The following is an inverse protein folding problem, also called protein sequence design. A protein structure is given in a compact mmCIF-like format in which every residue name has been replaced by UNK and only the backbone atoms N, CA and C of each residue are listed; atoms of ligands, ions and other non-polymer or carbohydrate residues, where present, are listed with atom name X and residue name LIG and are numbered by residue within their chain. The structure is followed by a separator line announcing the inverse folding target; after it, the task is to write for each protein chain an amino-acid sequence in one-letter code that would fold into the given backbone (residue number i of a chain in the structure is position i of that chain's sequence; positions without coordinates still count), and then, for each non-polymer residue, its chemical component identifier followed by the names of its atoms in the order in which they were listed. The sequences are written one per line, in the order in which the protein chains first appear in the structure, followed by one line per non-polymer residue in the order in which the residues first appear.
data_IF_347655257936
#
_entry.id   IF_347655257936
#
_cell.length_a   1.000
_cell.length_b   1.000
_cell.length_c   1.000
_cell.angle_alpha   90.00
_cell.angle_beta   90.00
_cell.angle_gamma   90.00
#
_symmetry.space_group_name_H-M   'P 1'
#
loop_
_entity.id
_entity.type
_entity.pdbx_description
1 polymer ?
#
# COMPACT_ATOMS: atom_id res chain seq x y z
N UNK A 1 -3.84 -20.15 26.58
CA UNK A 1 -3.82 -20.71 25.24
C UNK A 1 -2.57 -21.08 24.32
N UNK A 2 -2.52 -21.83 23.59
CA UNK A 2 -1.43 -22.08 22.50
C UNK A 2 -1.91 -21.83 21.29
N UNK A 3 -1.84 -20.69 20.57
CA UNK A 3 -2.14 -19.69 19.52
C UNK A 3 -1.35 -20.15 18.48
N UNK A 4 -1.83 -20.55 17.29
CA UNK A 4 -0.96 -20.73 16.12
C UNK A 4 -0.94 -19.11 14.78
N UNK A 5 0.07 -19.09 14.59
CA UNK A 5 -0.14 -17.73 13.09
C UNK A 5 0.70 -18.95 11.77
N UNK A 6 -0.94 -18.01 10.81
CA UNK A 6 -0.40 -18.40 9.23
C UNK A 6 -0.06 -17.23 8.92
N UNK A 7 1.04 -17.13 8.09
CA UNK A 7 0.84 -16.05 6.96
C UNK A 7 0.93 -16.61 5.76
N UNK A 8 -0.23 -16.62 4.79
CA UNK A 8 -0.79 -16.91 3.70
C UNK A 8 0.29 -16.65 3.09
N UNK A 9 0.58 -15.08 2.54
CA UNK A 9 1.33 -14.60 1.33
C UNK A 9 3.00 -14.64 2.03
N UNK A 10 3.46 -15.18 2.85
CA UNK A 10 4.92 -15.61 3.24
C UNK A 10 6.02 -14.31 3.92
N UNK A 11 6.73 -14.56 4.91
CA UNK A 11 6.93 -13.91 5.60
C UNK A 11 8.19 -12.80 5.43
N UNK A 12 8.13 -12.20 3.97
CA UNK A 12 8.63 -11.20 3.36
C UNK A 12 8.34 -9.61 3.81
N UNK A 13 7.22 -9.65 3.74
CA UNK A 13 6.62 -8.16 4.39
C UNK A 13 5.53 -8.66 5.57
N UNK A 14 5.73 -7.23 6.76
CA UNK A 14 5.03 -7.73 8.31
C UNK A 14 3.41 -7.71 7.44
N UNK A 15 2.98 -9.31 8.14
CA UNK A 15 1.29 -8.97 8.71
C UNK A 15 1.12 -7.93 9.86
N UNK A 16 0.68 -6.68 9.72
CA UNK A 16 0.16 -6.10 10.69
C UNK A 16 -0.94 -6.77 11.55
N UNK A 17 -1.75 -7.59 11.27
CA UNK A 17 -2.90 -8.06 11.59
C UNK A 17 -2.33 -8.99 12.82
N UNK A 18 -1.50 -10.11 11.83
CA UNK A 18 -1.12 -11.12 13.07
C UNK A 18 0.12 -10.52 14.08
N UNK A 19 0.39 -9.47 13.68
CA UNK A 19 1.58 -8.84 14.50
C UNK A 19 0.60 -8.23 15.84
N UNK A 20 -0.27 -7.76 15.32
CA UNK A 20 -1.32 -7.22 16.87
C UNK A 20 -2.14 -8.42 17.80
N UNK A 21 -2.67 -9.61 16.42
CA UNK A 21 -3.11 -10.79 17.40
C UNK A 21 -2.53 -11.64 17.87
N UNK A 22 -0.57 -11.24 18.21
CA UNK A 22 0.13 -11.46 18.68
C UNK A 22 0.81 -10.97 19.87
N UNK A 23 0.74 -9.85 19.96
CA UNK A 23 0.65 -8.84 20.97
C UNK A 23 -0.13 -9.06 22.03
N UNK A 24 -1.80 -8.79 21.65
CA UNK A 24 -2.56 -9.25 22.00
C UNK A 24 -2.92 -10.19 22.87
N UNK A 25 -2.69 -11.34 22.74
CA UNK A 25 -2.47 -13.01 22.75
C UNK A 25 -1.18 -13.29 23.62
N UNK A 26 0.16 -12.77 24.03
CA UNK A 26 0.74 -12.40 24.71
C UNK A 26 0.60 -11.99 26.10
N UNK A 27 -0.29 -10.29 25.90
CA UNK A 27 -0.46 -9.67 26.96
C UNK A 27 -1.00 -10.35 27.70
N UNK A 28 -2.35 -11.53 27.19
CA UNK A 28 -3.56 -12.46 27.80
C UNK A 28 -2.56 -13.68 28.44
N UNK A 29 -1.25 -13.43 28.48
CA UNK A 29 -0.41 -14.94 28.92
C UNK A 29 -0.48 -16.02 28.06
N UNK A 30 -0.92 -16.15 26.52
CA UNK A 30 -0.92 -17.24 25.68
C UNK A 30 -0.03 -17.05 25.66
N UNK A 31 0.43 -18.35 24.84
CA UNK A 31 1.62 -19.20 24.22
C UNK A 31 1.35 -18.67 22.53
N UNK A 32 2.43 -17.95 21.79
CA UNK A 32 2.02 -17.47 20.17
C UNK A 32 2.97 -17.98 19.70
N UNK A 33 3.10 -18.33 18.82
CA UNK A 33 4.15 -18.71 17.94
C UNK A 33 3.59 -19.16 16.05
N UNK A 34 4.31 -19.12 14.95
CA UNK A 34 4.08 -19.85 13.76
C UNK A 34 3.67 -21.12 14.02
N UNK A 35 2.72 -20.98 13.39
CA UNK A 35 1.81 -22.53 12.83
C UNK A 35 2.55 -23.32 12.58
N UNK A 36 2.97 -24.98 12.73
CA UNK A 36 3.33 -26.05 12.60
C UNK A 36 2.79 -27.13 12.38
N UNK A 37 2.38 -27.69 11.47
CA UNK A 37 1.99 -28.77 11.12
C UNK A 37 2.10 -29.78 12.14
N UNK A 38 3.21 -30.26 12.24
CA UNK A 38 3.82 -31.28 12.96
C UNK A 38 3.65 -31.63 14.41
N UNK A 39 3.68 -29.80 15.04
CA UNK A 39 3.98 -29.87 16.14
C UNK A 39 1.83 -30.01 16.68
N UNK A 40 1.41 -29.31 15.47
CA UNK A 40 0.06 -29.21 15.62
C UNK A 40 -0.59 -30.57 15.79
N UNK A 41 -0.12 -31.78 15.06
CA UNK A 41 -0.18 -33.62 15.19
C UNK A 41 -0.39 -33.76 16.29
N UNK A 42 0.63 -33.39 17.06
CA UNK A 42 1.22 -33.99 18.37
C UNK A 42 0.26 -33.48 19.72
N UNK A 43 0.19 -31.82 19.34
CA UNK A 43 -0.36 -31.32 20.57
C UNK A 43 -1.87 -30.32 19.61
N UNK A 44 -2.43 -30.68 19.76
CA UNK A 44 -3.66 -29.65 18.84
C UNK A 44 -3.15 -27.80 19.36
N UNK A 45 -2.91 -27.03 18.41
CA UNK A 45 -3.21 -25.61 18.71
C UNK A 45 -4.87 -25.12 19.51
N UNK A 46 -5.50 -24.21 20.39
CA UNK A 46 -6.34 -23.82 20.79
C UNK A 46 -6.97 -22.92 19.70
N UNK A 47 -6.28 -21.88 19.14
CA UNK A 47 -6.49 -21.26 18.07
C UNK A 47 -5.57 -21.23 16.90
N UNK A 48 -5.88 -20.91 15.30
CA UNK A 48 -5.21 -20.53 14.49
C UNK A 48 -5.45 -19.57 13.85
N UNK A 49 -4.77 -18.52 13.52
CA UNK A 49 -5.20 -17.45 12.84
C UNK A 49 -4.24 -17.47 11.33
N UNK A 50 -5.00 -17.38 10.59
CA UNK A 50 -3.99 -17.00 8.66
C UNK A 50 -5.23 -15.63 8.52
N UNK A 51 -3.97 -15.03 7.67
CA UNK A 51 -3.79 -13.67 7.12
C UNK A 51 -3.78 -14.21 5.89
N UNK A 52 -4.58 -13.64 4.69
CA UNK A 52 -3.95 -13.25 3.74
C UNK A 52 -3.75 -12.08 3.11
N UNK A 53 -3.07 -11.45 2.76
CA UNK A 53 -3.70 -9.86 1.98
C UNK A 53 -3.87 -10.17 0.39
N UNK A 54 -3.12 -10.51 -0.42
CA UNK A 54 -3.16 -10.97 -1.55
C UNK A 54 -4.56 -11.57 -2.33
N UNK A 55 -5.12 -11.77 -3.07
CA UNK A 55 -5.89 -12.38 -3.64
C UNK A 55 -5.16 -13.85 -4.60
N UNK A 56 -4.13 -13.45 -5.37
CA UNK A 56 -3.31 -14.04 -6.10
C UNK A 56 -2.55 -14.97 -5.31
N UNK A 57 -2.30 -15.16 -4.02
CA UNK A 57 -1.26 -15.77 -3.25
C UNK A 57 -1.54 -16.98 -3.15
N UNK A 58 -1.35 -18.27 -3.20
CA UNK A 58 -1.42 -19.27 -2.78
C UNK A 58 -2.09 -19.82 -1.76
N UNK A 59 -3.50 -20.68 -1.45
CA UNK A 59 -4.01 -20.87 -0.34
C UNK A 59 -2.85 -21.65 0.64
N UNK A 60 -2.87 -21.72 1.92
CA UNK A 60 -2.58 -22.97 2.91
C UNK A 60 -3.19 -24.00 2.69
N UNK A 61 -2.31 -25.07 2.19
CA UNK A 61 -3.20 -26.20 2.01
C UNK A 61 -2.40 -27.36 2.81
N UNK A 62 -1.65 -27.40 3.78
CA UNK A 62 -1.52 -28.58 4.66
C UNK A 62 -2.33 -28.48 5.82
N UNK A 63 -2.82 -29.97 6.50
CA UNK A 63 -3.73 -29.97 7.41
C UNK A 63 -3.37 -28.92 8.95
N UNK A 64 -4.40 -28.37 9.15
CA UNK A 64 -4.38 -27.39 10.38
C UNK A 64 -4.89 -28.33 11.43
N UNK A 65 -4.05 -28.31 12.43
CA UNK A 65 -4.77 -29.04 13.94
C UNK A 65 -5.01 -28.40 15.35
N UNK A 66 -6.19 -27.70 15.22
CA UNK A 66 -6.59 -26.53 15.93
C UNK A 66 -7.92 -26.46 16.21
N UNK A 67 -8.65 -26.03 17.63
CA UNK A 67 -9.84 -26.28 17.67
C UNK A 67 -10.87 -25.11 17.40
N UNK A 68 -10.29 -24.23 17.13
CA UNK A 68 -10.79 -23.10 16.16
C UNK A 68 -9.60 -22.35 15.09
N UNK A 69 -10.31 -21.95 13.79
CA UNK A 69 -9.31 -21.57 12.76
C UNK A 69 -10.24 -20.15 12.26
N UNK A 70 -9.54 -19.35 12.49
CA UNK A 70 -10.05 -18.11 11.69
C UNK A 70 -9.26 -17.45 10.45
N UNK A 71 -9.86 -16.68 9.30
CA UNK A 71 -9.21 -15.99 8.48
C UNK A 71 -9.40 -15.19 8.40
N UNK A 72 -8.74 -14.11 7.88
CA UNK A 72 -8.89 -12.39 7.76
C UNK A 72 -7.55 -12.08 6.38
N UNK A 73 -8.02 -11.22 6.70
CA UNK A 73 -7.05 -10.09 4.92
C UNK A 73 -7.91 -10.22 4.11
N UNK A 74 -7.45 -9.37 2.88
CA UNK A 74 -8.68 -8.48 1.51
C UNK A 74 -8.19 -9.75 1.34
N UNK A 75 -7.39 -10.78 0.77
CA UNK A 75 -6.83 -12.09 0.10
C UNK A 75 -8.07 -13.11 0.19
N UNK A 76 -9.24 -12.73 1.37
CA UNK A 76 -10.25 -13.89 1.72
C UNK A 76 -11.28 -13.03 1.03
N UNK A 77 -11.32 -11.93 1.11
CA UNK A 77 -12.83 -11.68 0.42
C UNK A 77 -12.41 -10.75 -0.81
N UNK A 78 -11.39 -11.58 -1.49
CA UNK A 78 -11.79 -10.73 -3.39
C UNK A 78 -11.78 -12.63 -3.69
N UNK A 79 -12.92 -12.42 -4.81
CA UNK A 79 -12.77 -14.10 -5.30
C UNK A 79 -12.63 -13.47 -7.03
N UNK A 80 -12.14 -14.41 -8.12
CA UNK A 80 -11.65 -14.46 -8.91
C UNK A 80 -13.25 -14.97 -10.06
N UNK A 81 -13.79 -14.03 -10.47
CA UNK A 81 -15.48 -14.73 -11.32
C UNK A 81 -14.95 -13.67 -12.55
N UNK A 82 -14.92 -14.96 -13.84
CA UNK A 82 -14.46 -14.42 -14.96
C UNK A 82 -13.30 -13.39 -15.33
N UNK A 83 -12.22 -13.35 -14.50
CA UNK A 83 -11.40 -12.88 -14.94
C UNK A 83 -11.34 -11.38 -14.25
N UNK A 84 -12.33 -11.40 -13.46
CA UNK A 84 -12.41 -10.06 -12.48
C UNK A 84 -12.25 -10.28 -11.31
N UNK A 85 -11.72 -9.66 -10.45
CA UNK A 85 -11.69 -9.27 -9.05
C UNK A 85 -13.18 -8.74 -8.24
N UNK A 86 -13.55 -9.78 -7.88
CA UNK A 86 -15.05 -9.28 -7.24
C UNK A 86 -14.48 -9.26 -4.86
N UNK A 87 -14.61 -7.97 -4.88
CA UNK A 87 -14.46 -7.88 -3.78
C UNK A 87 -15.74 -8.22 -2.36
N UNK A 88 -15.62 -8.81 -1.52
CA UNK A 88 -17.19 -9.23 -0.44
C UNK A 88 -17.01 -8.76 0.90
N UNK A 89 -17.80 -7.81 0.72
CA UNK A 89 -17.33 -7.10 2.18
C UNK A 89 -18.22 -7.60 2.75
N UNK A 90 -19.17 -8.56 2.73
CA UNK A 90 -19.87 -9.12 4.05
C UNK A 90 -18.27 -10.94 4.54
N UNK A 91 -16.98 -10.62 3.95
CA UNK A 91 -16.05 -11.48 4.25
C UNK A 91 -15.37 -10.46 5.08
N UNK A 92 -15.56 -9.03 5.13
CA UNK A 92 -14.17 -8.20 5.54
C UNK A 92 -14.60 -7.94 6.93
N UNK A 93 -14.00 -8.65 7.36
CA UNK A 93 -14.12 -8.70 9.49
C UNK A 93 -12.73 -7.91 9.66
N UNK A 94 -12.45 -6.79 10.43
CA UNK A 94 -12.19 -5.86 11.00
C UNK A 94 -11.75 -6.69 12.08
N UNK A 95 -10.29 -6.36 12.97
CA UNK A 95 -10.04 -6.26 14.16
C UNK A 95 -11.01 -5.90 15.38
N UNK A 96 -11.51 -6.22 16.55
CA UNK A 96 -12.03 -5.66 17.45
C UNK A 96 -11.27 -4.74 17.42
N UNK A 97 -11.54 -3.23 18.29
CA UNK A 97 -10.84 -2.22 18.89
C UNK A 97 -9.78 -1.94 19.75
N UNK A 98 -9.95 -3.15 20.94
CA UNK A 98 -9.33 -3.75 21.45
C UNK A 98 -7.83 -4.04 21.30
N UNK A 99 -7.88 -5.09 20.05
CA UNK A 99 -6.54 -5.46 19.23
C UNK A 99 -6.69 -4.35 18.38
N UNK A 100 -6.88 -3.97 17.31
CA UNK A 100 -6.91 -2.93 16.77
C UNK A 100 -6.09 -1.76 17.07
N UNK A 101 -5.86 -1.12 18.61
CA UNK A 101 -5.07 -0.37 19.15
C UNK A 101 -4.28 -0.77 19.68
N UNK A 102 -3.41 -2.33 19.60
CA UNK A 102 -2.53 -2.79 20.11
C UNK A 102 -1.15 -2.22 19.42
N UNK A 103 -0.27 -1.80 20.38
CA UNK A 103 1.24 -1.61 19.87
C UNK A 103 1.66 -3.31 18.89
N UNK A 104 2.07 -3.47 17.81
CA UNK A 104 2.22 -4.52 17.22
C UNK A 104 3.55 -5.32 17.68
N UNK A 105 3.71 -6.79 17.55
CA UNK A 105 4.80 -7.49 18.34
C UNK A 105 5.77 -7.96 16.97
N UNK A 106 6.35 -6.49 16.81
CA UNK A 106 7.59 -6.78 15.74
C UNK A 106 8.09 -7.68 15.67
N UNK A 107 8.48 -8.63 17.01
CA UNK A 107 9.50 -9.67 17.13
C UNK A 107 8.94 -10.85 16.21
N UNK A 108 7.68 -11.08 15.83
CA UNK A 108 7.15 -12.07 15.03
C UNK A 108 8.21 -12.01 13.41
N UNK A 109 8.16 -10.31 12.73
CA UNK A 109 9.10 -9.89 11.38
C UNK A 109 10.17 -9.50 11.84
N UNK A 110 10.83 -10.01 12.65
CA UNK A 110 12.45 -9.29 13.64
C UNK A 110 13.43 -8.87 12.16
N UNK A 111 13.75 -9.89 11.28
CA UNK A 111 14.72 -9.19 9.75
C UNK A 111 14.07 -8.19 9.20
N UNK A 112 12.78 -7.78 9.07
CA UNK A 112 11.81 -6.66 8.63
C UNK A 112 11.81 -5.89 9.51
N UNK A 113 11.79 -5.17 10.51
CA UNK A 113 10.96 -4.34 11.58
C UNK A 113 11.69 -4.19 12.58
N UNK A 114 13.33 -4.69 12.51
CA UNK A 114 14.76 -4.30 13.40
C UNK A 114 14.58 -2.82 13.48
N UNK A 115 14.03 -2.05 12.21
CA UNK A 115 14.87 -0.38 12.43
C UNK A 115 13.41 0.18 11.64
N UNK A 116 12.16 -0.74 11.36
CA UNK A 116 11.41 -0.23 10.53
C UNK A 116 10.23 -0.31 11.34
N UNK A 117 8.91 0.69 11.33
CA UNK A 117 7.61 0.76 12.06
C UNK A 117 6.86 0.41 10.89
N UNK A 118 5.45 0.04 11.22
CA UNK A 118 4.77 -0.52 9.89
C UNK A 118 3.12 0.11 10.66
N UNK A 119 2.30 0.61 9.86
CA UNK A 119 1.03 1.03 10.39
C UNK A 119 0.03 2.13 9.75
N UNK A 120 -0.97 1.95 9.73
CA UNK A 120 -1.83 3.63 9.25
C UNK A 120 -2.01 4.53 10.20
N UNK A 121 -2.08 5.73 9.88
CA UNK A 121 -2.56 6.89 10.74
C UNK A 121 -4.20 7.35 9.85
N UNK A 122 -4.05 6.74 8.89
CA UNK A 122 -5.60 7.41 8.05
C UNK A 122 -6.10 5.99 7.20
N UNK A 123 -7.83 5.82 7.27
CA UNK A 123 -8.10 4.98 6.22
C UNK A 123 -9.05 5.34 5.89
N UNK A 124 -9.68 4.80 4.54
CA UNK A 124 -10.53 5.65 3.79
C UNK A 124 -9.96 6.86 2.56
N UNK A 125 -10.89 6.80 1.67
CA UNK A 125 -10.63 7.85 0.28
C UNK A 125 -11.51 8.26 -0.29
N UNK A 126 -11.56 9.66 -0.41
CA UNK A 126 -12.90 10.45 -0.64
C UNK A 126 -12.64 9.99 -2.41
N UNK A 127 -11.76 9.82 -3.01
CA UNK A 127 -11.69 9.47 -4.53
C UNK A 127 -12.72 8.59 -5.28
N UNK A 128 -12.93 7.85 -4.81
CA UNK A 128 -13.57 6.16 -5.38
C UNK A 128 -13.36 5.93 -6.42
N UNK A 129 -11.92 6.04 -6.87
CA UNK A 129 -11.88 5.52 -8.32
C UNK A 129 -12.45 3.83 -8.42
N UNK A 130 -12.64 4.10 -9.67
CA UNK A 130 -13.48 2.20 -10.17
C UNK A 130 -13.05 1.38 -10.23
N UNK A 131 -11.53 1.16 -10.01
CA UNK A 131 -10.59 -0.02 -9.93
C UNK A 131 -9.87 -0.12 -8.43
N UNK A 132 -10.24 0.74 -7.52
CA UNK A 132 -9.81 0.91 -6.46
C UNK A 132 -11.15 0.18 -5.33
N UNK A 133 -10.15 -0.89 -4.75
CA UNK A 133 -11.14 -1.57 -3.47
C UNK A 133 -11.00 -0.33 -2.28
N UNK A 134 -10.42 0.36 -1.98
CA UNK A 134 -10.44 1.44 -0.29
C UNK A 134 -11.60 1.42 -0.11
N UNK A 135 -12.73 2.38 -1.32
CA UNK A 135 -14.08 2.96 -1.32
C UNK A 135 -14.58 2.14 -0.49
N UNK A 136 -15.00 0.55 -0.93
CA UNK A 136 -15.76 -0.62 -0.75
C UNK A 136 -15.25 -0.99 0.46
N UNK A 137 -13.77 -1.44 0.60
CA UNK A 137 -13.38 -1.51 1.77
C UNK A 137 -13.31 -1.10 3.64
N UNK A 138 -12.87 0.55 3.01
CA UNK A 138 -12.96 1.25 3.99
C UNK A 138 -13.72 2.64 4.29
N UNK A 139 -14.20 2.63 2.53
CA UNK A 139 -14.94 3.96 2.79
C UNK A 139 -14.75 4.50 1.88
N UNK A 140 -15.51 5.94 1.87
CA UNK A 140 -15.32 7.63 0.64
C UNK A 140 -14.88 8.18 2.09
N UNK A 141 -14.34 8.60 3.39
CA UNK A 141 -13.82 9.44 3.44
C UNK A 141 -12.75 8.97 4.69
N UNK A 142 -11.72 9.82 4.27
CA UNK A 142 -10.47 9.72 5.12
C UNK A 142 -10.47 10.17 6.28
N UNK A 143 -10.26 9.40 7.38
CA UNK A 143 -9.93 9.90 8.67
C UNK A 143 -9.08 9.04 9.54
N UNK A 144 -8.73 9.81 10.23
CA UNK A 144 -7.52 9.29 11.45
C UNK A 144 -7.73 7.78 12.08
N UNK A 145 -7.29 6.68 12.58
CA UNK A 145 -6.99 5.41 13.07
C UNK A 145 -6.56 5.39 14.06
N UNK A 146 -5.43 6.09 14.14
CA UNK A 146 -4.16 5.96 15.63
C UNK A 146 -3.64 7.33 14.95
N UNK A 147 -2.82 6.97 16.31
CA UNK A 147 -1.70 8.23 16.49
C UNK A 147 -0.12 7.39 15.99
N UNK A 148 1.10 7.61 15.96
CA UNK A 148 2.10 7.34 15.43
C UNK A 148 2.79 6.44 16.74
N UNK A 149 2.44 6.91 17.84
CA UNK A 149 2.52 6.55 19.01
C UNK A 149 2.00 4.73 18.98
N UNK A 150 0.84 4.72 18.81
CA UNK A 150 0.46 3.61 18.84
C UNK A 150 1.05 2.48 17.91
N UNK A 151 1.93 2.41 17.05
CA UNK A 151 2.75 1.71 16.28
C UNK A 151 4.20 2.11 16.30
N UNK A 152 4.76 3.01 16.44
CA UNK A 152 6.20 3.73 16.20
C UNK A 152 6.61 4.38 17.90
N UNK A 153 7.71 3.26 18.26
CA UNK A 153 8.72 3.47 18.94
C UNK A 153 10.06 3.89 18.94
N UNK A 154 10.67 5.09 18.31
CA UNK A 154 11.92 4.88 18.37
C UNK A 154 12.20 4.09 17.17
N UNK A 155 11.57 3.61 15.89
CA UNK A 155 12.43 3.07 15.18
C UNK A 155 12.54 4.10 13.88
N UNK A 156 13.88 3.69 13.02
CA UNK A 156 14.87 4.81 12.10
C UNK A 156 13.59 5.14 11.56
N UNK A 157 13.15 3.78 10.85
CA UNK A 157 12.22 3.89 9.60
C UNK A 157 10.29 3.87 9.84
N UNK A 158 9.82 4.40 8.94
CA UNK A 158 8.70 4.30 9.51
C UNK A 158 7.96 3.73 7.95
N UNK A 159 6.99 2.95 7.72
CA UNK A 159 6.53 2.40 6.19
C UNK A 159 4.92 2.93 6.57
N UNK A 160 4.44 3.26 5.99
CA UNK A 160 2.68 4.63 5.51
C UNK A 160 2.39 3.75 4.89
N UNK A 161 1.32 2.78 5.53
CA UNK A 161 -0.13 1.89 4.68
C UNK A 161 -1.29 2.70 4.37
N UNK A 162 -1.32 4.03 4.78
CA UNK A 162 -2.56 5.30 4.17
C UNK A 162 -2.86 5.35 2.92
N UNK A 163 -4.41 5.04 2.98
CA UNK A 163 -4.31 5.09 1.33
C UNK A 163 -4.46 6.69 0.75
N UNK A 164 -5.05 7.85 1.88
CA UNK A 164 -5.17 8.80 1.47
C UNK A 164 -5.19 9.59 2.51
N UNK A 165 -3.44 9.96 3.27
CA UNK A 165 -3.53 11.02 4.58
C UNK A 165 -4.27 12.17 4.17
N UNK A 166 -3.80 12.94 2.95
CA UNK A 166 -3.59 14.20 2.94
C UNK A 166 -5.34 14.86 2.83
N UNK A 167 -5.78 13.65 2.46
CA UNK A 167 -7.54 14.19 2.61
C UNK A 167 -8.43 13.95 3.89
N UNK A 168 -7.53 13.31 4.69
CA UNK A 168 -7.41 13.62 6.49
C UNK A 168 -7.78 14.79 6.89
N UNK A 169 -8.92 15.18 8.00
CA UNK A 169 -9.65 16.20 7.98
C UNK A 169 -8.09 16.52 9.55
N UNK A 170 -7.65 15.75 9.82
CA UNK A 170 -6.27 15.39 11.17
C UNK A 170 -5.06 15.60 10.13
N UNK A 171 -5.06 16.04 9.20
CA UNK A 171 -3.62 15.74 8.41
C UNK A 171 -2.50 16.69 9.08
N UNK A 172 -2.89 17.71 9.48
CA UNK A 172 -1.99 18.75 10.08
C UNK A 172 -0.91 18.11 11.52
N UNK A 173 -1.71 17.85 11.98
CA UNK A 173 -1.64 17.15 13.29
C UNK A 173 -0.57 15.32 13.42
N UNK A 174 -1.01 15.08 11.91
CA UNK A 174 -0.37 13.74 12.09
C UNK A 174 0.69 13.94 11.04
N UNK A 175 1.03 15.12 9.89
CA UNK A 175 2.04 15.12 9.61
C UNK A 175 2.99 15.66 10.49
N UNK A 176 2.83 16.37 12.11
CA UNK A 176 3.50 17.15 12.75
C UNK A 176 3.88 15.85 13.44
N UNK A 177 3.25 15.03 13.92
CA UNK A 177 3.56 13.32 14.36
C UNK A 177 4.83 13.15 13.47
N UNK A 178 4.80 12.92 12.37
CA UNK A 178 5.87 12.52 11.69
C UNK A 178 7.43 13.45 11.55
N UNK A 179 6.69 14.56 11.69
CA UNK A 179 7.95 15.46 11.80
C UNK A 179 8.74 15.49 13.06
N UNK A 180 7.85 15.49 14.39
CA UNK A 180 8.55 15.05 15.32
C UNK A 180 9.08 14.06 15.74
N UNK A 181 8.68 12.87 15.14
CA UNK A 181 9.42 11.72 15.14
C UNK A 181 10.95 11.43 14.43
N UNK A 182 11.42 12.08 13.31
CA UNK A 182 12.88 12.33 12.75
C UNK A 182 12.90 11.05 11.88
N UNK A 183 11.68 10.18 12.03
CA UNK A 183 12.13 8.87 11.33
C UNK A 183 12.59 9.04 10.02
N UNK A 184 13.05 8.41 9.05
CA UNK A 184 12.61 8.36 7.54
C UNK A 184 10.97 7.18 7.24
N UNK A 185 10.77 8.65 6.82
CA UNK A 185 9.16 8.00 6.11
C UNK A 185 8.85 7.77 4.68
N UNK A 186 8.49 6.42 4.58
CA UNK A 186 8.08 5.73 3.20
C UNK A 186 6.48 6.25 3.50
N UNK A 187 5.61 6.61 1.98
CA UNK A 187 4.00 7.15 2.10
C UNK A 187 4.21 5.93 0.64
N UNK A 188 4.00 4.39 1.36
CA UNK A 188 4.05 3.17 0.45
C UNK A 188 2.97 3.30 -0.63
N UNK A 189 1.04 3.59 -0.17
CA UNK A 189 -0.08 3.43 -1.09
C UNK A 189 0.24 5.21 -2.08
N UNK A 190 0.93 5.72 -1.54
CA UNK A 190 0.86 7.44 -2.01
C UNK A 190 0.05 8.27 -1.49
N UNK A 191 0.36 9.43 -1.97
CA UNK A 191 -0.40 10.83 -1.80
C UNK A 191 -1.02 10.95 -2.60
N UNK A 192 -2.39 11.68 -2.21
CA UNK A 192 -3.03 12.14 -3.83
C UNK A 192 -2.85 14.04 -3.98
N UNK A 193 -2.22 14.04 -5.18
CA UNK A 193 -1.48 15.60 -5.16
C UNK A 193 -2.89 16.57 -5.55
N UNK A 194 -4.01 16.06 -5.80
CA UNK A 194 -4.68 17.11 -5.94
C UNK A 194 -5.28 18.04 -4.58
N UNK A 195 -4.79 16.95 -3.44
CA UNK A 195 -5.13 17.90 -1.81
C UNK A 195 -4.24 18.40 -1.93
N UNK A 196 -2.95 18.97 -2.79
CA UNK A 196 -1.66 19.69 -2.03
C UNK A 196 -1.53 21.35 -2.14
N UNK A 197 -1.24 21.89 -1.07
CA UNK A 197 -1.35 23.10 -1.00
C UNK A 197 0.14 23.37 -0.56
N UNK A 198 0.06 24.91 -0.36
CA UNK A 198 1.80 25.40 -0.15
C UNK A 198 1.61 24.68 1.64
N UNK A 199 1.03 24.82 2.37
CA UNK A 199 1.37 24.03 3.83
C UNK A 199 1.59 22.09 3.72
N UNK A 200 0.69 21.77 3.29
CA UNK A 200 1.18 20.71 2.92
C UNK A 200 2.59 20.24 2.47
N UNK A 201 3.05 21.00 1.53
CA UNK A 201 4.01 21.13 0.91
C UNK A 201 5.40 21.50 1.95
N UNK A 202 5.40 22.45 2.38
CA UNK A 202 6.35 22.78 3.72
C UNK A 202 5.81 21.34 4.54
N UNK A 203 5.07 21.35 5.17
CA UNK A 203 5.46 20.22 6.46
C UNK A 203 6.12 18.97 5.30
N UNK A 204 5.55 18.89 4.45
CA UNK A 204 6.24 17.34 4.01
C UNK A 204 7.39 17.33 4.10
N UNK A 205 7.97 18.67 3.41
CA UNK A 205 9.70 19.14 2.80
C UNK A 205 10.47 18.82 4.52
N UNK A 206 9.88 18.76 5.62
CA UNK A 206 10.27 18.51 6.97
C UNK A 206 10.15 17.24 7.61
N UNK A 207 10.07 16.30 6.99
CA UNK A 207 10.03 15.39 7.29
C UNK A 207 11.15 14.82 6.08
N UNK A 208 11.82 13.99 6.97
CA UNK A 208 12.80 12.56 6.11
C UNK A 208 12.29 11.64 5.33
N UNK A 209 12.33 11.84 4.24
CA UNK A 209 11.21 11.17 3.25
C UNK A 209 12.46 9.69 2.67
N UNK A 210 12.17 8.60 2.34
CA UNK A 210 12.66 7.78 1.43
C UNK A 210 11.79 7.34 0.52
N UNK A 211 10.69 7.56 0.31
CA UNK A 211 10.32 8.14 -1.02
C UNK A 211 8.78 8.24 -0.55
N UNK A 212 8.30 8.95 -1.95
CA UNK A 212 7.01 9.66 -2.19
C UNK A 212 6.15 9.54 -3.50
N UNK A 213 5.33 8.85 -3.12
CA UNK A 213 4.14 7.90 -4.15
C UNK A 213 3.17 9.03 -4.56
N UNK A 214 3.15 9.94 -5.91
CA UNK A 214 1.88 10.36 -6.09
C UNK A 214 1.17 9.39 -7.13
N UNK A 215 -0.43 9.89 -7.59
CA UNK A 215 -0.47 9.10 -8.71
C UNK A 215 -1.34 10.13 -9.47
N UNK A 216 -1.51 10.28 -10.69
CA UNK A 216 -2.23 10.20 -11.99
C UNK A 216 -2.73 9.49 -13.48
N UNK A 217 -4.42 9.30 -12.38
CA UNK A 217 -4.87 8.12 -12.52
C UNK A 217 -5.77 8.76 -14.12
N UNK A 218 -6.16 9.69 -13.48
CA UNK A 218 -7.58 10.53 -14.61
C UNK A 218 -6.87 11.61 -15.43
N UNK A 219 -6.98 11.48 -16.83
CA UNK A 219 -6.87 13.01 -17.52
C UNK A 219 -7.12 14.08 -17.20
N UNK A 220 -8.74 13.78 -17.45
CA UNK A 220 -9.98 14.84 -17.06
C UNK A 220 -9.25 15.52 -15.69
N UNK A 221 -8.22 15.04 -14.86
CA UNK A 221 -7.89 15.89 -13.53
C UNK A 221 -6.51 16.37 -14.14
N UNK A 222 -5.92 16.52 -15.56
CA UNK A 222 -5.15 17.12 -15.80
C UNK A 222 -4.44 18.86 -15.69
N UNK A 223 -5.01 19.34 -15.48
CA UNK A 223 -4.86 20.99 -15.18
C UNK A 223 -4.47 21.48 -14.03
N UNK A 224 -5.59 20.69 -12.92
CA UNK A 224 -5.51 20.18 -11.53
C UNK A 224 -4.19 19.62 -11.38
N UNK A 225 -4.31 18.70 -11.45
CA UNK A 225 -2.85 18.05 -10.87
C UNK A 225 -1.56 18.86 -11.21
N UNK A 226 -1.56 19.28 -12.77
CA UNK A 226 -0.47 19.88 -13.10
C UNK A 226 -0.44 21.48 -11.84
N UNK A 227 -1.16 22.14 -11.58
CA UNK A 227 -1.16 23.47 -11.23
C UNK A 227 -0.58 22.93 -9.65
N UNK A 228 -1.03 21.58 -9.08
CA UNK A 228 -0.61 21.10 -7.95
C UNK A 228 0.68 20.55 -7.92
N UNK A 229 1.13 20.04 -8.65
CA UNK A 229 2.73 19.81 -8.79
C UNK A 229 3.63 21.00 -8.61
N UNK A 230 3.22 22.24 -9.41
CA UNK A 230 3.69 23.10 -9.54
C UNK A 230 3.81 23.84 -7.95
N UNK A 231 2.83 24.21 -7.33
CA UNK A 231 2.62 24.77 -5.51
C UNK A 231 3.55 23.25 -4.99
N UNK A 232 3.83 22.21 -5.04
CA UNK A 232 4.66 21.24 -4.84
C UNK A 232 6.01 21.45 -5.04
N UNK A 233 6.45 21.49 -6.37
CA UNK A 233 7.95 22.30 -6.82
C UNK A 233 8.30 23.40 -5.98
N UNK A 234 7.29 24.26 -5.84
CA UNK A 234 7.95 25.64 -5.35
C UNK A 234 8.20 25.67 -4.06
N UNK A 235 7.19 24.98 -3.49
CA UNK A 235 6.97 24.81 -1.64
C UNK A 235 7.76 23.77 -0.95
N UNK A 236 8.59 22.48 -2.04
CA UNK A 236 9.16 21.53 -1.23
C UNK A 236 10.34 21.53 -1.70
N UNK A 237 11.26 20.74 -0.82
CA UNK A 237 12.48 21.01 -0.96
C UNK A 237 13.35 19.15 -1.30
N UNK A 238 12.24 18.44 -1.31
CA UNK A 238 11.98 17.35 -1.63
C UNK A 238 12.64 16.81 -2.73
N UNK A 239 13.45 16.07 -3.29
CA UNK A 239 14.67 16.11 -4.73
C UNK A 239 13.60 15.07 -5.28
N UNK A 240 13.77 15.45 -6.84
CA UNK A 240 12.99 14.49 -7.60
C UNK A 240 13.13 13.15 -7.89
N UNK A 241 14.50 12.26 -7.27
CA UNK A 241 14.50 11.11 -7.54
C UNK A 241 13.81 10.55 -6.06
N UNK A 242 13.14 11.05 -5.39
CA UNK A 242 12.87 10.52 -4.27
C UNK A 242 11.03 10.85 -4.48
N UNK A 243 10.32 11.40 -5.72
CA UNK A 243 9.00 11.23 -6.25
C UNK A 243 9.00 10.25 -7.66
N UNK A 244 7.61 9.14 -7.34
CA UNK A 244 7.52 8.96 -8.42
C UNK A 244 5.91 9.02 -8.30
N UNK A 245 5.30 8.50 -9.77
CA UNK A 245 4.53 9.15 -9.79
C UNK A 245 3.58 7.78 -10.59
N UNK A 246 2.35 7.33 -9.66
CA UNK A 246 1.55 6.09 -10.83
C UNK A 246 0.66 6.44 -11.69
N UNK A 247 0.97 5.89 -12.84
CA UNK A 247 -0.05 6.09 -13.95
C UNK A 247 -0.85 5.16 -14.23
N UNK A 248 -2.09 4.62 -14.00
CA UNK A 248 -2.73 3.50 -14.14
C UNK A 248 -3.72 3.70 -15.54
N UNK A 249 -3.38 2.39 -16.62
CA UNK A 249 -3.38 2.58 -17.84
C UNK A 249 -3.98 1.07 -18.58
N UNK A 250 -4.81 1.53 -19.60
CA UNK A 250 -5.81 0.69 -20.01
C UNK A 250 -6.79 0.00 -19.09
N UNK A 251 -7.69 0.84 -18.01
CA UNK A 251 -9.14 0.70 -17.76
C UNK A 251 -9.87 1.67 -18.45
N UNK A 252 -9.72 2.51 -19.45
CA UNK A 252 -10.46 2.85 -20.14
C UNK A 252 -10.89 2.11 -20.93
N UNK A 253 -9.48 1.95 -22.34
CA UNK A 253 -9.40 1.09 -23.27
C UNK A 253 -8.45 0.64 -23.35
N UNK A 254 -7.93 -1.12 -23.64
CA UNK A 254 -7.21 -1.94 -24.30
C UNK A 254 -5.87 -1.59 -24.65
N UNK A 255 -5.58 -0.58 -24.84
CA UNK A 255 -4.47 -0.02 -25.88
C UNK A 255 -3.96 1.58 -25.10
N UNK A 256 -3.04 1.85 -25.31
CA UNK A 256 -2.08 2.82 -25.85
C UNK A 256 -2.84 4.14 -26.24
N UNK A 257 -3.32 5.08 -25.24
CA UNK A 257 -3.63 6.09 -25.84
C UNK A 257 -2.68 7.64 -25.64
N UNK A 258 -3.47 8.70 -26.35
CA UNK A 258 -1.98 9.33 -26.27
C UNK A 258 -2.44 10.34 -24.96
N UNK A 259 -3.45 10.36 -24.40
CA UNK A 259 -3.34 10.97 -23.12
C UNK A 259 -2.76 9.94 -22.14
N UNK A 260 -2.39 9.03 -21.95
CA UNK A 260 -1.59 8.31 -21.10
C UNK A 260 0.26 8.69 -21.68
N UNK A 261 0.38 8.90 -23.32
CA UNK A 261 2.03 9.24 -23.14
C UNK A 261 1.98 10.78 -22.79
N UNK A 262 0.94 11.49 -22.99
CA UNK A 262 0.80 12.81 -22.77
C UNK A 262 0.94 13.49 -20.74
N UNK A 263 0.39 12.22 -20.15
CA UNK A 263 0.79 12.69 -19.01
C UNK A 263 2.36 12.09 -18.62
N UNK A 264 2.74 10.77 -19.08
CA UNK A 264 3.82 10.52 -18.69
C UNK A 264 5.30 11.23 -19.36
N UNK A 265 5.09 11.69 -20.53
CA UNK A 265 5.89 13.37 -20.98
C UNK A 265 5.89 14.05 -19.87
N UNK A 266 4.64 14.49 -19.47
CA UNK A 266 4.78 15.52 -18.88
C UNK A 266 5.51 15.37 -17.53
N UNK A 267 5.25 14.32 -16.95
CA UNK A 267 5.74 14.09 -15.44
C UNK A 267 7.01 14.00 -15.83
N UNK A 268 8.24 13.01 -16.94
CA UNK A 268 9.41 13.15 -16.80
C UNK A 268 9.52 14.68 -17.21
N UNK A 269 9.23 15.46 -18.03
CA UNK A 269 9.56 16.83 -18.53
C UNK A 269 9.50 17.82 -17.38
N UNK A 270 8.89 17.58 -16.48
CA UNK A 270 9.17 18.30 -15.02
C UNK A 270 9.65 17.58 -13.67
N UNK A 271 10.18 16.68 -14.29
CA UNK A 271 11.23 16.21 -13.25
C UNK A 271 10.81 15.03 -11.96
N UNK A 272 9.72 14.54 -12.48
CA UNK A 272 9.05 13.23 -12.04
C UNK A 272 9.43 11.81 -12.30
N UNK A 273 9.31 10.76 -11.82
CA UNK A 273 9.45 9.42 -12.32
C UNK A 273 8.21 8.94 -12.75
N UNK A 274 7.64 8.76 -13.77
CA UNK A 274 6.04 7.73 -13.56
C UNK A 274 6.32 6.47 -13.72
N UNK A 275 5.60 5.85 -13.18
CA UNK A 275 5.48 5.08 -13.11
C UNK A 275 4.05 3.89 -13.34
N UNK A 276 3.99 3.07 -14.63
CA UNK A 276 3.03 2.55 -15.67
C UNK A 276 2.57 1.38 -14.71
N UNK A 277 1.24 1.56 -14.47
CA UNK A 277 0.57 0.24 -13.66
C UNK A 277 -1.02 0.02 -14.59
N UNK A 278 -0.79 -1.39 -15.20
CA UNK A 278 -1.57 -1.76 -16.01
C UNK A 278 -3.03 -2.80 -15.73
N UNK A 279 -4.44 -1.62 -15.51
CA UNK A 279 -5.33 -2.42 -14.64
C UNK A 279 -5.67 -3.90 -15.71
N UNK A 280 -5.97 -4.98 -14.89
CA UNK A 280 -5.92 -6.28 -14.96
C UNK A 280 -5.00 -6.90 -16.07
N UNK A 281 -3.41 -6.71 -15.83
CA UNK A 281 -2.88 -6.79 -16.46
C UNK A 281 -2.27 -8.24 -17.10
N UNK A 282 -3.42 -9.61 -16.22
CA UNK A 282 -2.91 -10.88 -16.26
C UNK A 282 -4.13 -10.83 -17.52
N UNK A 283 -4.90 -10.05 -17.65
CA UNK A 283 -5.92 -10.38 -19.27
C UNK A 283 -5.59 -10.41 -20.51
N UNK A 284 -4.10 -9.72 -20.44
CA UNK A 284 -3.25 -8.99 -21.47
C UNK A 284 -2.29 -10.18 -22.08
N UNK A 285 -2.51 -10.50 -23.67
CA UNK A 285 -1.27 -11.50 -24.13
C UNK A 285 0.31 -10.80 -24.48
N UNK A 286 0.64 -11.83 -24.00
CA UNK A 286 2.59 -11.80 -24.10
C UNK A 286 2.78 -10.64 -25.39
N UNK A 287 3.58 -9.58 -25.09
CA UNK A 287 4.02 -8.59 -26.36
C UNK A 287 3.06 -7.86 -27.00
N UNK A 288 2.07 -7.36 -25.75
CA UNK A 288 0.96 -6.46 -25.72
C UNK A 288 1.17 -4.80 -25.83
N UNK A 289 0.36 -3.97 -26.28
CA UNK A 289 1.56 -2.80 -26.94
C UNK A 289 1.01 -1.79 -24.94
N UNK A 290 0.25 -2.28 -24.20
CA UNK A 290 0.35 -1.63 -22.79
C UNK A 290 1.44 -2.25 -22.39
N UNK A 291 1.77 -3.39 -22.49
CA UNK A 291 3.05 -4.13 -21.70
C UNK A 291 4.23 -3.50 -21.97
N UNK A 292 4.69 -3.42 -23.42
CA UNK A 292 6.18 -2.55 -23.81
C UNK A 292 6.03 -1.48 -22.75
N UNK A 293 4.68 -0.50 -23.10
CA UNK A 293 5.22 0.99 -22.21
C UNK A 293 5.09 1.10 -20.95
N UNK A 294 4.50 -0.07 -20.08
CA UNK A 294 5.27 -0.12 -19.04
C UNK A 294 6.41 -0.87 -18.93
N UNK A 295 6.66 -1.63 -19.04
CA UNK A 295 8.35 -1.83 -19.88
C UNK A 295 9.62 -0.96 -19.79
N UNK A 296 8.86 0.05 -21.11
CA UNK A 296 9.48 1.38 -21.48
C UNK A 296 9.72 2.15 -20.32
N UNK A 297 8.78 2.25 -19.66
CA UNK A 297 8.43 3.48 -18.35
C UNK A 297 9.40 3.18 -16.91
N UNK A 298 8.87 2.10 -16.60
CA UNK A 298 9.09 1.52 -15.78
C UNK A 298 10.59 1.22 -15.44
N UNK A 299 11.74 0.96 -17.03
CA UNK A 299 12.66 0.77 -16.71
C UNK A 299 13.61 2.11 -16.77
N UNK A 300 14.02 2.46 -15.40
CA UNK A 300 14.67 4.14 -15.59
C UNK A 300 15.85 3.79 -16.69
N UNK A 301 16.57 3.20 -17.04
CA UNK A 301 17.91 3.09 -18.00
C UNK A 301 17.44 3.80 -19.11
N UNK A 302 16.05 2.82 -19.96
CA UNK A 302 15.90 2.68 -20.94
C UNK A 302 15.61 4.26 -21.56
N UNK A 303 13.61 4.44 -20.39
CA UNK A 303 13.15 5.57 -20.23
C UNK A 303 13.97 6.83 -20.28
N UNK A 304 15.01 7.14 -19.69
CA UNK A 304 15.73 8.55 -19.68
C UNK A 304 17.05 8.49 -20.65
N UNK A 305 16.92 7.42 -22.15
CA UNK A 305 17.62 7.11 -23.16
C UNK A 305 17.09 7.62 -24.33
N UNK A 306 15.48 7.30 -24.45
CA UNK A 306 14.84 6.96 -25.68
C UNK A 306 13.72 8.23 -25.04
N UNK A 307 13.50 8.94 -26.17
CA UNK A 307 12.86 10.34 -26.22
C UNK A 307 11.40 9.84 -26.20
N UNK A 308 11.06 9.09 -26.52
CA UNK A 308 9.06 8.84 -27.41
C UNK A 308 9.22 7.12 -26.78
N UNK A 309 8.07 6.65 -26.90
CA UNK A 309 7.33 5.39 -27.14
C UNK A 309 7.67 4.78 -28.30
N UNK A 310 8.03 5.45 -29.41
CA UNK A 310 7.45 5.10 -30.97
C UNK A 310 9.09 4.52 -31.19
N UNK A 311 10.63 5.62 -30.67
CA UNK A 311 11.28 5.44 -30.69
C UNK A 311 11.93 3.92 -29.92
N UNK A 312 11.53 3.81 -28.81
CA UNK A 312 11.45 2.73 -28.06
C UNK A 312 11.44 1.63 -28.67
N UNK A 313 10.40 1.75 -29.51
CA UNK A 313 9.00 0.30 -30.66
C UNK A 313 10.35 0.18 -31.68
N UNK A 314 10.73 0.91 -32.19
CA UNK A 314 11.50 0.64 -33.67
C UNK A 314 13.49 0.45 -33.15
N UNK A 315 13.54 0.34 -31.82
CA UNK A 315 14.94 0.43 -30.98
C UNK A 315 14.64 -1.76 -30.92
#
# INVERSE_FOLDING_TARGET
MRIGLIDVDGHNYPNLPLMKLSAWHKQQGDTVEWYDTWNGLFAPYDVVYMSKVFSFSPDYTQPIYAKEVHRGGTGYCITNENGREIFHKELNHNLPDEIEHIYPDYSLYHEQTKDTAYGFLTRGCPRGCSFCIVKDKEGLCSHKVADLSEFWDGQKNIELLDPNLLASKEWEELLQQLIDSKATVNFNQGLDIRMMNDRKAEMLSKIPIKAIHFAWDRYEDKDLIQLKFKIFREKSSIRAKDLQVYCIVGDKERRVLDSDLERIYWLRDNGYAPYVMIYEKYQLPKGHELIKLQRWVNNRFIFWKTNTFKEYLGS
#
